data_IF_949149988305
#
_entry.id   IF_949149988305
#
_cell.length_a   1.000
_cell.length_b   1.000
_cell.length_c   1.000
_cell.angle_alpha   90.00
_cell.angle_beta   90.00
_cell.angle_gamma   90.00
#
_symmetry.space_group_name_H-M   'P 1'
#
loop_
_entity.id
_entity.type
_entity.pdbx_description
1 polymer ?
#
# COMPACT_ATOMS: atom_id res chain seq x y z
N UNK A 1 -10.84 16.33 -7.16
CA UNK A 1 -9.60 15.84 -7.30
C UNK A 1 -9.12 14.39 -6.67
N UNK A 2 -8.57 13.69 -7.53
CA UNK A 2 -8.35 12.06 -7.04
C UNK A 2 -6.83 12.28 -6.55
N UNK A 3 -6.60 12.15 -5.11
CA UNK A 3 -6.09 11.59 -4.20
C UNK A 3 -4.34 10.89 -4.61
N UNK A 4 -3.59 10.85 -4.11
CA UNK A 4 -2.51 9.81 -4.01
C UNK A 4 -2.62 9.57 -2.49
N UNK A 5 -3.19 8.21 -1.76
CA UNK A 5 -2.34 7.99 -0.65
C UNK A 5 -1.56 6.88 -0.31
N UNK A 6 -0.67 6.97 0.55
CA UNK A 6 0.39 5.88 0.96
C UNK A 6 -0.52 4.28 1.89
N UNK A 7 -0.19 3.22 1.44
CA UNK A 7 -0.79 2.75 2.74
C UNK A 7 -0.04 1.36 2.96
N UNK A 8 0.36 1.21 4.07
CA UNK A 8 1.67 0.63 4.16
C UNK A 8 1.43 -0.27 6.26
N UNK A 9 1.16 -0.98 6.66
CA UNK A 9 1.75 -1.33 7.44
C UNK A 9 3.41 -1.49 7.62
N UNK A 10 3.29 -1.17 9.29
CA UNK A 10 5.15 -1.04 9.66
C UNK A 10 4.93 -1.55 11.16
N UNK A 11 6.13 -2.07 11.51
CA UNK A 11 6.57 -1.80 12.99
C UNK A 11 6.29 -0.37 13.39
N UNK A 12 6.54 -0.87 14.49
CA UNK A 12 6.74 0.13 16.24
C UNK A 12 8.03 0.95 15.46
N UNK A 13 9.43 0.29 15.53
CA UNK A 13 10.47 0.86 14.93
C UNK A 13 10.91 0.76 13.80
N UNK A 14 9.54 1.47 12.98
CA UNK A 14 9.96 1.48 11.14
C UNK A 14 10.06 0.74 10.25
N UNK A 15 9.77 -0.72 10.17
CA UNK A 15 10.64 -1.42 9.44
C UNK A 15 9.16 -1.90 8.46
N UNK A 16 8.72 -2.25 7.42
CA UNK A 16 8.16 -3.13 7.15
C UNK A 16 7.77 -4.63 6.41
N UNK A 17 9.10 -5.05 6.17
CA UNK A 17 9.65 -6.39 6.30
C UNK A 17 10.98 -6.55 7.05
N UNK A 18 11.32 -7.76 7.49
CA UNK A 18 12.51 -8.04 8.10
C UNK A 18 13.63 -8.39 7.30
N UNK A 19 14.48 -9.40 7.50
CA UNK A 19 15.64 -8.87 7.28
C UNK A 19 15.61 -9.93 5.98
N UNK A 20 14.73 -10.67 6.13
CA UNK A 20 15.06 -12.10 4.70
C UNK A 20 13.29 -11.60 3.77
N UNK A 21 12.64 -9.82 4.02
CA UNK A 21 11.60 -9.77 3.04
C UNK A 21 10.70 -10.65 4.19
N UNK A 22 10.06 -11.08 5.10
CA UNK A 22 9.26 -11.49 5.81
C UNK A 22 8.18 -10.49 6.27
N UNK A 23 7.14 -11.01 5.88
CA UNK A 23 5.86 -9.45 6.23
C UNK A 23 4.69 -9.97 7.44
N UNK A 24 4.92 -11.10 8.19
CA UNK A 24 4.17 -11.79 8.48
C UNK A 24 3.65 -11.05 9.75
N UNK A 25 4.43 -10.73 10.90
CA UNK A 25 4.62 -10.36 11.92
C UNK A 25 4.03 -8.48 11.96
N UNK A 26 4.26 -8.03 10.63
CA UNK A 26 3.66 -6.60 10.05
C UNK A 26 1.97 -6.82 10.13
N UNK A 27 1.53 -7.66 9.16
CA UNK A 27 -0.02 -7.91 8.74
C UNK A 27 -0.44 -9.12 9.76
N UNK A 28 0.25 -9.71 10.78
CA UNK A 28 -0.85 -10.52 11.73
C UNK A 28 -2.18 -10.01 11.89
N UNK A 29 -1.88 -8.56 11.98
CA UNK A 29 -3.41 -7.92 12.86
C UNK A 29 -4.48 -8.11 11.83
N UNK A 30 -3.97 -8.38 10.27
CA UNK A 30 -5.36 -9.18 9.25
C UNK A 30 -5.61 -10.03 9.51
N UNK A 31 -4.96 -11.14 10.41
CA UNK A 31 -5.59 -12.45 10.80
C UNK A 31 -5.70 -12.54 11.60
N UNK A 32 -5.62 -11.87 12.92
CA UNK A 32 -5.80 -11.53 14.17
C UNK A 32 -7.26 -11.92 15.16
N UNK A 33 -8.17 -10.91 14.37
CA UNK A 33 -9.43 -10.81 14.68
C UNK A 33 -10.36 -11.76 14.58
N UNK A 34 -11.74 -11.17 14.82
CA UNK A 34 -12.82 -12.23 14.93
C UNK A 34 -14.24 -11.71 14.23
N UNK A 35 -13.74 -10.28 13.25
CA UNK A 35 -14.69 -10.19 12.10
C UNK A 35 -14.01 -10.18 10.61
N UNK A 36 -14.84 -10.97 9.71
CA UNK A 36 -14.47 -11.53 8.63
C UNK A 36 -14.60 -10.27 7.42
N UNK A 37 -13.53 -9.67 6.44
CA UNK A 37 -13.40 -9.04 5.80
C UNK A 37 -13.29 -9.68 4.50
N UNK A 38 -13.96 -9.96 3.63
CA UNK A 38 -14.46 -10.41 2.55
C UNK A 38 -13.20 -9.33 1.23
N UNK A 39 -12.36 -10.04 0.13
CA UNK A 39 -11.84 -9.72 -0.78
C UNK A 39 -13.01 -9.08 -2.02
N UNK A 40 -12.85 -7.97 -2.52
CA UNK A 40 -13.86 -7.92 -3.99
C UNK A 40 -13.57 -8.69 -4.76
N UNK A 41 -12.75 -9.00 -5.15
CA UNK A 41 -12.04 -9.89 -6.38
C UNK A 41 -13.06 -11.45 -6.05
N UNK A 42 -13.34 -12.14 -7.19
CA UNK A 42 -14.06 -13.35 -6.78
C UNK A 42 -13.27 -14.38 -6.90
N UNK A 43 -11.78 -13.96 -7.52
CA UNK A 43 -10.55 -14.64 -7.99
C UNK A 43 -9.76 -15.12 -6.57
N UNK A 44 -9.58 -14.00 -5.56
CA UNK A 44 -8.76 -13.71 -4.56
C UNK A 44 -9.19 -14.73 -3.54
N UNK A 45 -8.22 -16.20 -3.06
CA UNK A 45 -9.11 -16.76 -1.90
C UNK A 45 -8.64 -16.03 0.09
N UNK A 46 -7.80 -14.86 -0.54
CA UNK A 46 -7.65 -14.32 0.85
C UNK A 46 -8.77 -13.85 1.61
N UNK A 47 -8.73 -13.53 2.33
CA UNK A 47 -9.75 -13.49 3.75
C UNK A 47 -9.16 -12.89 4.99
N UNK A 48 -9.35 -11.53 5.37
CA UNK A 48 -8.94 -11.11 6.46
C UNK A 48 -10.04 -11.35 7.47
N UNK A 49 -9.41 -11.75 8.96
CA UNK A 49 -9.91 -11.50 10.57
C UNK A 49 -9.36 -10.56 11.05
N UNK A 50 -10.38 -9.33 11.43
CA UNK A 50 -9.35 -8.59 11.92
C UNK A 50 -10.43 -8.07 12.98
N UNK A 51 -10.31 -7.18 13.81
CA UNK A 51 -10.82 -6.46 15.14
C UNK A 51 -12.17 -5.30 14.18
N UNK A 52 -13.18 -5.32 14.76
CA UNK A 52 -14.34 -4.63 14.38
C UNK A 52 -13.73 -3.18 13.84
N UNK A 53 -13.04 -2.53 14.45
CA UNK A 53 -12.38 -1.44 14.82
C UNK A 53 -11.49 -1.14 13.04
N UNK A 54 -10.94 -1.89 13.08
CA UNK A 54 -9.85 -2.64 11.90
C UNK A 54 -10.37 -2.98 10.52
N UNK A 55 -11.79 -3.36 10.64
CA UNK A 55 -12.85 -3.68 9.71
C UNK A 55 -13.45 -2.87 9.52
N UNK A 56 -13.90 -1.79 10.11
CA UNK A 56 -14.38 -0.28 9.58
C UNK A 56 -13.30 0.13 8.34
N UNK A 57 -11.59 -0.10 9.08
CA UNK A 57 -11.17 1.10 8.25
C UNK A 57 -10.86 0.27 7.17
N UNK A 58 -10.40 -0.92 6.76
CA UNK A 58 -10.43 -1.80 5.74
C UNK A 58 -11.15 -1.97 4.79
N UNK A 59 -12.45 -1.92 5.23
CA UNK A 59 -13.49 -1.58 4.46
C UNK A 59 -13.62 0.13 3.91
N UNK A 60 -13.32 0.98 4.99
CA UNK A 60 -12.83 2.09 4.00
C UNK A 60 -12.23 2.29 3.09
N UNK A 61 -10.52 1.94 3.35
CA UNK A 61 -9.75 2.04 2.21
C UNK A 61 -10.28 1.25 0.52
N UNK A 62 -10.89 -0.06 0.85
CA UNK A 62 -11.60 -0.44 -0.27
C UNK A 62 -12.48 0.30 -0.72
N UNK A 63 -13.60 1.07 -0.06
CA UNK A 63 -14.10 1.75 -0.72
C UNK A 63 -13.53 2.78 -1.84
N UNK A 64 -12.47 3.63 -0.83
CA UNK A 64 -11.70 4.67 -1.36
C UNK A 64 -11.06 4.47 -1.98
N UNK A 65 -10.57 3.53 -2.62
CA UNK A 65 -9.06 3.44 -3.79
C UNK A 65 -9.52 2.82 -4.87
N UNK A 66 -9.39 3.38 -5.79
CA UNK A 66 -9.95 3.08 -7.31
C UNK A 66 -8.58 2.36 -8.22
N UNK A 67 -7.26 2.59 -7.54
CA UNK A 67 -6.61 2.11 -8.34
C UNK A 67 -5.02 2.03 -7.16
N UNK A 68 -4.50 0.71 -7.49
CA UNK A 68 -3.23 0.51 -6.68
C UNK A 68 -1.40 0.90 -7.59
N UNK A 69 -0.92 1.34 -7.13
CA UNK A 69 0.04 1.67 -7.22
C UNK A 69 1.49 0.79 -6.09
N UNK A 70 2.43 0.07 -6.94
CA UNK A 70 3.26 -0.61 -6.28
C UNK A 70 4.71 -0.58 -7.04
N UNK A 71 5.66 -0.76 -6.47
CA UNK A 71 7.00 -1.39 -7.21
C UNK A 71 6.71 -2.99 -7.55
N UNK A 72 8.32 -3.42 -7.98
CA UNK A 72 8.78 -4.83 -8.75
C UNK A 72 8.49 -5.60 -7.29
N UNK A 73 9.05 -5.67 -6.76
CA UNK A 73 9.25 -6.26 -5.42
C UNK A 73 8.10 -6.66 -4.45
N UNK A 74 7.28 -5.65 -4.42
CA UNK A 74 5.59 -6.01 -3.95
C UNK A 74 4.76 -6.56 -5.16
N UNK A 75 4.71 -6.73 -6.12
CA UNK A 75 4.53 -7.26 -7.06
C UNK A 75 5.01 -8.61 -7.30
N UNK A 76 6.07 -8.60 -7.12
CA UNK A 76 6.74 -10.31 -6.91
C UNK A 76 6.62 -11.07 -6.07
N UNK A 77 6.82 -10.41 -4.74
CA UNK A 77 5.96 -11.53 -3.56
C UNK A 77 4.95 -11.24 -3.30
N UNK A 78 3.75 -10.63 -3.67
CA UNK A 78 2.70 -11.43 -4.52
C UNK A 78 1.91 -12.09 -5.32
N UNK A 79 2.74 -13.21 -6.43
CA UNK A 79 2.94 -13.78 -6.93
C UNK A 79 2.24 -12.84 -8.66
N UNK A 80 2.26 -11.56 -8.50
CA UNK A 80 1.63 -10.80 -9.74
C UNK A 80 0.01 -10.80 -9.16
N UNK A 81 -0.55 -11.28 -8.26
CA UNK A 81 -2.07 -11.55 -7.25
C UNK A 81 -2.28 -12.51 -8.48
N UNK A 82 -2.03 -13.79 -9.25
CA UNK A 82 -2.65 -14.01 -10.61
C UNK A 82 -3.19 -13.49 -11.55
N UNK A 83 -2.63 -12.37 -11.40
CA UNK A 83 -2.99 -11.24 -13.14
C UNK A 83 -4.37 -10.18 -12.01
N UNK A 84 -5.03 -10.55 -10.69
CA UNK A 84 -5.83 -9.92 -10.64
C UNK A 84 -6.04 -8.91 -9.17
N UNK A 85 -5.57 -7.92 -9.16
CA UNK A 85 -5.34 -7.50 -7.51
C UNK A 85 -6.63 -7.90 -6.58
N UNK A 86 -6.73 -8.60 -5.40
CA UNK A 86 -7.68 -8.49 -4.39
C UNK A 86 -8.56 -8.06 -4.44
N UNK A 87 -8.35 -6.33 -4.32
CA UNK A 87 -9.57 -5.69 -3.95
C UNK A 87 -10.01 -5.34 -5.63
N UNK A 88 -10.12 -5.90 -6.85
CA UNK A 88 -10.34 -5.92 -8.03
C UNK A 88 -10.29 -4.80 -8.36
N UNK A 89 -9.17 -4.10 -8.34
CA UNK A 89 -8.99 -2.61 -8.92
C UNK A 89 -7.51 -2.49 -10.04
N UNK A 90 -7.27 -2.29 -11.04
CA UNK A 90 -6.21 -2.12 -11.62
C UNK A 90 -4.91 -1.40 -10.52
N UNK A 91 -3.80 -2.51 -11.14
CA UNK A 91 -2.80 -2.36 -10.45
C UNK A 91 -2.08 -1.97 -11.35
N UNK A 92 -0.70 -1.32 -10.61
CA UNK A 92 0.07 -0.31 -11.76
C UNK A 92 1.47 -0.38 -11.02
N UNK A 93 2.63 -1.22 -11.84
CA UNK A 93 3.61 -1.57 -11.39
C UNK A 93 4.87 -1.14 -11.96
N UNK A 94 5.55 0.24 -10.79
CA UNK A 94 6.74 0.76 -11.58
C UNK A 94 7.48 -0.50 -11.19
N UNK A 95 8.39 -0.07 -12.57
CA UNK A 95 9.64 -1.19 -12.92
C UNK A 95 10.78 -0.41 -13.90
N UNK A 96 11.70 -0.95 -13.93
CA UNK A 96 12.38 -0.72 -15.05
C UNK A 96 12.30 -1.54 -16.13
N UNK A 97 11.95 -2.79 -16.05
CA UNK A 97 11.74 -3.67 -17.29
C UNK A 97 10.49 -4.82 -17.01
N UNK A 98 9.57 -4.90 -17.80
CA UNK A 98 8.11 -5.81 -17.66
C UNK A 98 9.36 -7.42 -17.47
N UNK A 99 8.34 -8.05 -16.10
CA UNK A 99 8.60 -9.33 -15.79
C UNK A 99 8.24 -10.24 -17.47
N UNK A 100 9.18 -11.12 -17.60
CA UNK A 100 8.70 -12.07 -18.22
C UNK A 100 7.60 -13.00 -17.71
N UNK A 101 7.03 -13.35 -19.13
CA UNK A 101 5.42 -13.76 -19.25
C UNK A 101 3.96 -12.72 -18.65
N UNK A 102 4.23 -11.07 -18.83
CA UNK A 102 3.95 -10.45 -18.51
C UNK A 102 3.69 -9.43 -19.83
N UNK A 103 2.96 -8.53 -19.77
CA UNK A 103 1.30 -8.65 -18.78
C UNK A 103 0.68 -10.31 -19.17
N UNK A 104 -0.09 -10.58 -18.68
CA UNK A 104 -1.04 -11.56 -18.88
C UNK A 104 -2.27 -11.56 -19.61
N UNK A 105 -2.56 -12.45 -20.31
CA UNK A 105 -4.41 -11.60 -21.15
C UNK A 105 -5.51 -11.95 -20.51
N UNK A 106 -5.89 -11.31 -19.94
CA UNK A 106 -7.29 -10.60 -18.86
C UNK A 106 -6.49 -10.02 -17.56
N UNK A 107 -5.26 -10.09 -17.37
CA UNK A 107 -4.74 -9.18 -16.54
C UNK A 107 -5.36 -7.65 -15.78
N UNK A 108 -5.39 -7.18 -14.82
CA UNK A 108 -5.60 -5.65 -14.23
C UNK A 108 -4.18 -5.28 -13.88
N UNK A 109 -2.86 -6.00 -14.18
CA UNK A 109 -2.08 -5.54 -13.92
C UNK A 109 -1.25 -4.50 -14.78
N UNK A 110 -0.63 -3.51 -14.86
CA UNK A 110 0.04 -2.63 -15.91
C UNK A 110 1.19 -2.28 -15.46
N UNK A 111 2.15 -2.51 -16.17
CA UNK A 111 3.32 -2.13 -16.15
C UNK A 111 3.62 -0.42 -16.55
N UNK A 112 4.71 -0.03 -15.78
CA UNK A 112 4.61 1.43 -16.34
C UNK A 112 6.58 1.59 -15.80
N UNK A 113 7.34 2.20 -16.98
CA UNK A 113 8.67 1.44 -16.87
C UNK A 113 9.42 2.93 -17.54
N UNK A 114 8.25 4.30 -17.37
CA UNK A 114 8.87 5.92 -17.68
C UNK A 114 8.53 6.39 -16.53
N UNK A 115 9.07 5.94 -15.17
CA UNK A 115 9.15 6.56 -13.74
C UNK A 115 7.93 6.98 -13.08
N UNK A 116 8.16 7.36 -11.85
CA UNK A 116 6.72 7.33 -10.74
C UNK A 116 5.89 8.44 -11.02
N UNK A 117 6.20 9.60 -11.82
CA UNK A 117 5.19 11.10 -12.07
C UNK A 117 4.42 10.32 -13.31
N UNK A 118 4.68 9.21 -14.16
CA UNK A 118 4.20 8.74 -15.19
C UNK A 118 2.63 7.75 -14.61
N UNK A 119 3.85 6.78 -13.59
CA UNK A 119 2.79 5.82 -13.05
C UNK A 119 1.52 6.59 -12.34
N UNK A 120 2.23 7.83 -11.25
CA UNK A 120 0.66 8.24 -10.59
C UNK A 120 0.12 8.91 -11.36
N UNK A 121 0.34 9.63 -12.86
CA UNK A 121 -0.55 9.89 -13.14
C UNK A 121 -1.82 8.97 -14.72
N UNK A 122 -1.20 7.56 -14.90
CA UNK A 122 -2.04 6.96 -15.58
C UNK A 122 -2.84 5.70 -14.07
N UNK A 123 -2.68 5.90 -13.25
CA UNK A 123 -3.24 4.99 -12.27
C UNK A 123 -4.20 6.51 -11.59
N UNK A 124 -3.81 7.78 -11.34
CA UNK A 124 -5.74 8.76 -11.12
C UNK A 124 -6.05 8.70 -12.14
N UNK A 125 -5.88 8.31 -13.70
CA UNK A 125 -6.46 8.19 -14.53
C UNK A 125 -7.30 7.05 -14.18
N UNK A 126 -7.24 5.99 -14.40
CA UNK A 126 -7.91 4.99 -13.80
C UNK A 126 -8.73 4.65 -12.86
N UNK A 127 -8.31 5.14 -11.80
CA UNK A 127 -8.70 5.15 -10.32
C UNK A 127 -10.24 6.26 -10.00
N UNK A 128 -9.82 7.49 -10.93
CA UNK A 128 -10.95 8.44 -10.77
C UNK A 128 -12.36 8.20 -10.83
N UNK A 129 -13.53 8.44 -9.88
CA UNK A 129 -12.85 9.51 -8.59
C UNK A 129 -12.34 9.28 -7.78
N UNK A 130 -11.79 8.09 -7.56
CA UNK A 130 -11.84 7.33 -6.23
C UNK A 130 -10.22 7.85 -5.99
N UNK A 131 -9.39 7.64 -5.00
CA UNK A 131 -7.70 7.51 -4.68
C UNK A 131 -6.86 6.42 -5.23
N UNK A 132 -5.59 6.76 -5.18
CA UNK A 132 -4.71 6.15 -5.87
C UNK A 132 -3.93 5.66 -4.43
N UNK A 133 -4.31 3.83 -4.13
CA UNK A 133 -3.55 3.56 -3.23
C UNK A 133 -1.95 3.35 -3.57
N UNK A 134 -1.14 4.04 -2.95
CA UNK A 134 0.78 3.35 -3.51
C UNK A 134 1.28 2.29 -1.96
N UNK A 135 1.55 1.32 -2.31
CA UNK A 135 1.90 0.42 -1.76
C UNK A 135 3.53 -0.01 -1.85
N UNK A 136 4.33 -0.37 -0.83
CA UNK A 136 5.95 -0.86 -0.83
C UNK A 136 6.59 0.21 -0.47
N UNK A 137 7.58 0.25 0.03
CA UNK A 137 8.37 1.28 0.68
C UNK A 137 8.99 2.06 -0.08
N UNK A 138 9.50 1.78 -1.28
CA UNK A 138 10.19 2.47 -2.40
C UNK A 138 9.61 3.21 -2.70
N UNK A 139 8.26 2.98 -3.66
CA UNK A 139 7.30 3.65 -4.23
C UNK A 139 6.58 4.66 -3.62
N UNK A 140 6.24 4.31 -2.09
CA UNK A 140 6.24 5.18 -1.17
C UNK A 140 6.70 6.66 -1.02
N UNK A 141 8.08 6.28 -0.90
CA UNK A 141 9.67 7.24 -0.48
C UNK A 141 9.66 7.86 -1.86
N UNK A 142 9.63 7.37 -3.55
CA UNK A 142 9.61 7.92 -4.23
C UNK A 142 8.15 9.15 -4.80
N UNK A 143 7.37 8.82 -4.20
CA UNK A 143 5.97 9.60 -4.22
C UNK A 143 6.15 10.67 -3.52
N UNK A 144 6.81 10.54 -2.26
CA UNK A 144 7.59 11.79 -1.38
C UNK A 144 7.96 12.32 -1.89
N UNK A 145 8.92 11.63 -2.43
CA UNK A 145 10.04 12.69 -2.69
C UNK A 145 9.72 13.39 -3.76
N UNK A 146 9.11 13.14 -4.81
CA UNK A 146 8.20 13.70 -5.80
C UNK A 146 7.08 14.77 -5.72
N UNK A 147 6.69 14.95 -4.53
CA UNK A 147 5.48 15.58 -4.14
C UNK A 147 4.24 15.10 -4.57
N UNK A 148 4.33 14.08 -4.54
CA UNK A 148 2.76 13.54 -5.36
C UNK A 148 1.91 12.61 -4.78
N UNK A 149 2.66 12.84 -3.38
CA UNK A 149 1.66 11.94 -2.01
C UNK A 149 0.40 13.13 -1.03
N UNK A 150 -0.44 12.92 -1.46
CA UNK A 150 -1.50 14.18 -0.84
C UNK A 150 -1.91 13.02 0.96
N UNK A 151 -1.76 11.93 1.35
CA UNK A 151 -2.01 11.61 2.36
C UNK A 151 -1.00 10.42 2.31
N UNK A 152 -0.44 9.68 4.12
CA UNK A 152 0.28 8.59 4.34
C UNK A 152 -0.89 7.76 5.56
N UNK A 153 -0.95 6.62 5.20
CA UNK A 153 -1.91 5.81 5.79
C UNK A 153 -1.02 4.84 6.70
N UNK A 154 -0.63 5.18 8.00
CA UNK A 154 -0.07 3.97 8.73
C UNK A 154 -0.92 3.05 9.65
N UNK A 155 -0.51 1.47 9.24
CA UNK A 155 -1.28 0.72 9.44
C UNK A 155 -0.10 0.20 10.67
N UNK A 156 0.40 0.79 12.02
CA UNK A 156 1.27 0.79 13.08
C UNK A 156 1.34 -0.21 13.79
N UNK A 157 1.23 -1.76 13.83
CA UNK A 157 1.52 -2.93 14.08
C UNK A 157 2.70 -2.86 15.67
N UNK A 158 1.66 -3.36 16.65
CA UNK A 158 2.23 -3.47 17.89
C UNK A 158 3.43 -4.48 18.10
N UNK A 159 4.94 -4.49 16.99
CA UNK A 159 5.52 -5.22 16.66
C UNK A 159 7.09 -4.04 16.78
N UNK A 160 8.07 -5.02 17.20
CA UNK A 160 9.33 -4.53 17.32
C UNK A 160 10.24 -5.53 15.92
N UNK A 161 10.56 -5.09 14.69
CA UNK A 161 12.06 -6.30 13.98
C UNK A 161 13.27 -6.12 14.19
N UNK A 162 13.58 -4.84 14.54
CA UNK A 162 14.93 -4.61 14.80
C UNK A 162 15.67 -4.55 13.79
N UNK A 163 15.28 -4.82 12.69
CA UNK A 163 15.67 -5.00 10.88
C UNK A 163 15.35 -5.42 10.24
N UNK A 164 15.56 -4.63 8.87
CA UNK A 164 14.78 -5.44 7.51
C UNK A 164 14.93 -4.38 6.72
N UNK A 165 13.34 -4.12 5.79
CA UNK A 165 13.16 -2.99 5.11
C UNK A 165 12.18 -1.93 6.13
N UNK A 166 13.43 -0.65 5.81
CA UNK A 166 12.40 0.25 6.31
C UNK A 166 11.62 1.14 5.45
N UNK A 167 10.16 1.41 6.14
CA UNK A 167 9.34 2.24 5.01
C UNK A 167 9.89 3.93 5.16
N UNK A 168 10.80 4.48 5.41
CA UNK A 168 11.19 5.59 5.27
C UNK A 168 12.84 6.07 5.68
N UNK A 169 13.21 5.74 4.64
CA UNK A 169 15.13 5.21 4.35
C UNK A 169 15.24 6.26 3.12
N UNK A 170 16.71 7.04 3.13
CA UNK A 170 17.20 7.71 1.94
C UNK A 170 16.40 8.52 1.25
N UNK A 171 15.14 9.28 2.44
CA UNK A 171 14.42 10.70 1.57
C UNK A 171 15.39 11.81 1.19
N UNK A 172 15.05 12.15 0.00
CA UNK A 172 15.78 12.84 -0.52
C UNK A 172 14.96 14.74 0.14
N UNK A 173 13.86 14.76 0.69
CA UNK A 173 13.35 15.80 1.37
C UNK A 173 12.53 15.85 2.56
N UNK A 174 14.53 16.16 3.61
CA UNK A 174 13.83 15.62 4.91
C UNK A 174 14.28 17.18 5.70
N UNK A 175 13.61 17.46 6.77
CA UNK A 175 12.13 17.35 7.23
C UNK A 175 11.34 16.86 6.48
N UNK A 176 10.51 15.96 6.44
CA UNK A 176 9.27 16.33 6.15
C UNK A 176 8.03 16.15 7.03
N UNK A 177 7.35 17.56 6.58
CA UNK A 177 6.06 17.83 8.25
C UNK A 177 4.73 17.36 7.47
N UNK A 178 4.48 16.61 8.43
CA UNK A 178 3.12 15.93 8.40
C UNK A 178 1.69 16.60 9.18
N UNK A 179 0.68 16.62 8.40
CA UNK A 179 -0.67 17.34 9.37
C UNK A 179 -0.92 16.24 10.55
N UNK A 180 -1.97 17.02 10.88
CA UNK A 180 -2.20 16.45 12.05
C UNK A 180 -2.90 14.51 11.55
N UNK A 181 -2.58 13.80 12.76
CA UNK A 181 -3.04 12.57 12.38
C UNK A 181 -4.79 12.19 12.72
N UNK A 182 -5.59 11.94 11.97
CA UNK A 182 -6.43 11.01 12.75
C UNK A 182 -5.93 9.68 12.96
N UNK A 183 -6.56 9.09 13.96
CA UNK A 183 -5.99 8.09 15.25
C UNK A 183 -7.24 6.83 15.15
N UNK A 184 -6.60 5.81 14.88
CA UNK A 184 -7.74 4.35 15.31
C UNK A 184 -7.36 3.59 15.57
N UNK A 185 -7.65 3.03 16.92
CA UNK A 185 -7.31 1.80 18.08
C UNK A 185 -7.94 1.09 17.29
N UNK A 186 -6.90 -0.24 16.78
CA UNK A 186 -7.56 -1.75 16.40
C UNK A 186 -6.25 -2.60 17.31
N UNK A 187 -7.34 -3.85 17.54
CA UNK A 187 -6.43 -4.99 18.07
C UNK A 187 -4.96 -5.41 17.53
N UNK A 188 -3.98 -5.29 18.41
CA UNK A 188 -2.50 -5.37 17.67
C UNK A 188 -1.91 -4.49 16.45
N UNK A 189 -2.45 -3.67 16.46
CA UNK A 189 -2.16 -2.20 15.42
C UNK A 189 -2.88 -1.04 15.87
N UNK A 190 -2.58 0.44 15.50
CA UNK A 190 -3.04 1.76 15.32
C UNK A 190 -2.86 1.81 13.98
N UNK A 191 -4.10 2.15 13.65
CA UNK A 191 -4.30 3.27 12.60
C UNK A 191 -4.39 4.39 11.98
N UNK A 192 -3.26 4.95 11.83
CA UNK A 192 -2.43 6.31 11.31
C UNK A 192 -3.04 6.71 9.93
N UNK A 193 -3.57 8.24 10.02
CA UNK A 193 -4.07 8.90 8.29
C UNK A 193 -3.13 10.30 8.86
N UNK A 194 -2.28 10.76 7.99
CA UNK A 194 -1.23 11.98 8.22
C UNK A 194 -1.83 12.77 6.63
N UNK A 195 -2.48 13.80 6.87
CA UNK A 195 -1.90 14.61 5.52
C UNK A 195 -0.23 15.33 5.07
N UNK A 196 -0.41 14.83 3.75
CA UNK A 196 1.02 15.31 3.52
C UNK A 196 0.94 16.70 3.24
N UNK A 197 1.90 17.91 3.38
CA UNK A 197 2.09 18.82 2.97
C UNK A 197 2.70 19.53 2.04
N UNK A 198 2.73 19.36 0.74
CA UNK A 198 3.91 19.84 -0.21
C UNK A 198 4.23 20.76 -0.43
N UNK A 199 4.87 21.34 0.62
CA UNK A 199 5.73 22.49 -0.18
C UNK A 199 6.17 22.77 -0.92
#
# INVERSE_FOLDING_TARGET
MTNVVAIMSMSLDGYVADANDGVDEVFDWYFSGDVDVAMPSTTSEMEFHVSAQSADHVRGLMREVGAMLTGRRTFERANGWDGRHPWDIPAFVVTHDVPAGWPRPGSNVHFVTDGIESAVARAKAAAAPKSVGVHGAQTIQQCLDAGLLDELHIDLAAVLLGGGVRLFDHLARTPAVLGNPTVVAGAGVTHLRYPVHTS
#
